data_IF_105428439654
#
_entry.id   IF_105428439654
#
_cell.length_a   1.000
_cell.length_b   1.000
_cell.length_c   1.000
_cell.angle_alpha   90.00
_cell.angle_beta   90.00
_cell.angle_gamma   90.00
#
_symmetry.space_group_name_H-M   'P 1'
#
loop_
_entity.id
_entity.type
_entity.pdbx_description
1 polymer ?
#
# COMPACT_ATOMS: atom_id res chain seq x y z
N UNK A 1 -23.53 -23.24 78.33
CA UNK A 1 -24.01 -22.22 77.68
C UNK A 1 -23.88 -21.91 76.53
N UNK A 2 -24.92 -21.83 75.59
CA UNK A 2 -26.56 -21.70 76.10
C UNK A 2 -27.47 -20.34 75.87
N UNK A 3 -27.87 -20.69 74.40
CA UNK A 3 -28.64 -19.49 73.94
C UNK A 3 -28.63 -19.35 72.69
N UNK A 4 -29.34 -20.04 71.31
CA UNK A 4 -31.00 -19.54 71.43
C UNK A 4 -31.61 -18.53 70.73
N UNK A 5 -32.12 -18.90 69.54
CA UNK A 5 -33.07 -17.98 68.54
C UNK A 5 -33.14 -18.07 67.48
N UNK A 6 -33.50 -18.68 66.42
CA UNK A 6 -34.52 -19.14 66.03
C UNK A 6 -35.31 -17.72 65.39
N UNK A 7 -35.74 -18.06 64.46
CA UNK A 7 -36.18 -18.46 63.15
C UNK A 7 -37.20 -17.50 62.33
N UNK A 8 -37.36 -18.37 60.56
CA UNK A 8 -38.28 -18.06 59.80
C UNK A 8 -38.93 -16.28 59.88
N UNK A 9 -39.51 -16.23 58.55
CA UNK A 9 -40.52 -16.63 56.97
C UNK A 9 -40.37 -15.90 56.12
N UNK A 10 -39.98 -16.32 55.00
CA UNK A 10 -40.63 -16.93 53.87
C UNK A 10 -42.35 -15.61 53.86
N UNK A 11 -41.87 -15.16 52.26
CA UNK A 11 -43.15 -14.88 51.25
C UNK A 11 -42.61 -14.21 50.00
N UNK A 12 -42.41 -15.03 48.64
CA UNK A 12 -43.52 -14.89 48.10
C UNK A 12 -44.31 -13.71 48.12
N UNK A 13 -44.47 -13.27 46.97
CA UNK A 13 -44.77 -13.22 45.50
C UNK A 13 -45.09 -11.79 44.69
N UNK A 14 -45.45 -12.10 43.88
CA UNK A 14 -45.97 -12.46 42.41
C UNK A 14 -46.01 -11.39 41.35
N UNK A 15 -45.25 -11.98 39.90
CA UNK A 15 -45.76 -11.33 38.39
C UNK A 15 -45.31 -10.06 38.08
N UNK A 16 -44.90 -10.11 37.18
CA UNK A 16 -45.36 -10.62 35.58
C UNK A 16 -44.60 -10.18 34.19
N UNK A 17 -43.90 -11.33 33.66
CA UNK A 17 -44.19 -11.13 32.48
C UNK A 17 -43.78 -10.24 31.23
N UNK A 18 -42.81 -10.17 30.77
CA UNK A 18 -42.90 -10.03 29.49
C UNK A 18 -41.54 -10.79 28.46
N UNK A 19 -41.58 -11.53 28.05
CA UNK A 19 -41.46 -11.44 26.39
C UNK A 19 -40.05 -11.03 25.68
N UNK A 20 -39.08 -11.76 25.52
CA UNK A 20 -38.76 -12.62 24.48
C UNK A 20 -38.72 -12.28 23.21
N UNK A 21 -37.04 -12.97 22.98
CA UNK A 21 -36.98 -13.05 21.23
C UNK A 21 -36.49 -11.94 20.13
N UNK A 22 -34.92 -12.12 20.02
CA UNK A 22 -34.57 -12.08 18.45
C UNK A 22 -34.28 -11.16 17.86
N UNK A 23 -33.37 -10.71 17.42
CA UNK A 23 -32.99 -10.19 16.22
C UNK A 23 -31.54 -9.58 15.64
N UNK A 24 -30.21 -10.40 15.39
CA UNK A 24 -29.84 -10.18 14.28
C UNK A 24 -30.45 -9.18 13.21
N UNK A 25 -29.93 -8.46 12.99
CA UNK A 25 -29.87 -7.16 11.76
C UNK A 25 -29.24 -7.21 10.57
N UNK A 26 -28.41 -8.42 9.96
CA UNK A 26 -27.48 -8.12 9.10
C UNK A 26 -28.44 -7.41 7.83
N UNK A 27 -28.31 -6.66 7.07
CA UNK A 27 -28.28 -6.14 5.73
C UNK A 27 -27.77 -6.49 4.38
N UNK A 28 -27.92 -7.38 3.50
CA UNK A 28 -27.53 -7.40 2.36
C UNK A 28 -28.24 -7.02 1.40
N UNK A 29 -27.82 -6.62 0.49
CA UNK A 29 -28.49 -6.29 -0.29
C UNK A 29 -28.12 -6.63 -1.95
N UNK A 30 -29.48 -7.34 -2.31
CA UNK A 30 -29.42 -8.70 -3.36
C UNK A 30 -31.04 -7.90 -3.67
N UNK A 31 -30.85 -7.14 -4.94
CA UNK A 31 -32.24 -7.31 -5.60
C UNK A 31 -31.27 -7.91 -7.43
N UNK A 32 -31.93 -8.66 -8.24
CA UNK A 32 -33.34 -9.30 -8.34
C UNK A 32 -32.94 -10.22 -9.32
N UNK A 33 -33.79 -11.19 -9.21
CA UNK A 33 -33.69 -12.77 -10.44
C UNK A 33 -34.67 -11.99 -12.10
N UNK A 34 -34.52 -12.43 -13.28
CA UNK A 34 -34.58 -13.58 -13.56
C UNK A 34 -34.76 -13.65 -14.89
N UNK A 35 -34.43 -15.02 -15.91
CA UNK A 35 -34.42 -15.57 -17.11
C UNK A 35 -33.47 -16.46 -18.00
N UNK A 36 -33.41 -17.34 -18.03
CA UNK A 36 -33.68 -18.66 -18.30
C UNK A 36 -33.40 -18.85 -19.69
N UNK A 37 -32.36 -20.28 -19.68
CA UNK A 37 -32.72 -21.06 -20.91
C UNK A 37 -31.37 -21.09 -21.79
N UNK A 38 -30.23 -22.02 -22.03
CA UNK A 38 -29.75 -22.34 -23.25
C UNK A 38 -28.51 -23.07 -22.96
N UNK A 39 -28.43 -25.12 -23.31
CA UNK A 39 -27.66 -25.55 -23.53
C UNK A 39 -26.46 -25.32 -24.09
N UNK A 40 -25.44 -26.49 -24.26
CA UNK A 40 -24.14 -26.73 -25.71
C UNK A 40 -23.45 -26.02 -25.02
N UNK A 41 -22.29 -26.87 -24.64
CA UNK A 41 -20.81 -26.32 -25.50
C UNK A 41 -19.63 -25.64 -25.11
N UNK A 42 -18.80 -26.52 -23.94
CA UNK A 42 -17.39 -26.08 -24.18
C UNK A 42 -16.55 -26.45 -24.47
N UNK A 43 -16.15 -26.23 -25.69
CA UNK A 43 -14.58 -26.86 -25.81
C UNK A 43 -13.74 -26.18 -25.31
N UNK A 44 -12.81 -27.08 -25.35
CA UNK A 44 -11.21 -27.34 -25.21
C UNK A 44 -10.47 -26.87 -26.08
N UNK A 45 -9.80 -25.97 -26.46
CA UNK A 45 -8.41 -26.02 -27.37
C UNK A 45 -7.61 -25.46 -27.17
N UNK A 46 -5.85 -25.82 -26.85
CA UNK A 46 -4.84 -24.82 -27.06
C UNK A 46 -4.23 -24.36 -28.06
N UNK A 47 -3.43 -23.59 -28.37
CA UNK A 47 -2.17 -23.00 -29.51
C UNK A 47 -2.88 -21.95 -29.65
N UNK A 48 -1.81 -21.06 -30.08
CA UNK A 48 -0.14 -20.77 -30.10
C UNK A 48 0.40 -19.78 -29.98
N UNK A 49 1.99 -20.00 -29.66
CA UNK A 49 2.91 -18.88 -29.39
C UNK A 49 2.74 -18.26 -31.21
N UNK A 50 2.85 -16.87 -31.40
CA UNK A 50 3.95 -16.51 -32.43
C UNK A 50 4.44 -14.99 -31.96
N UNK A 51 5.67 -15.16 -31.56
CA UNK A 51 6.99 -13.81 -31.50
C UNK A 51 7.51 -14.28 -33.06
N UNK A 52 7.23 -12.69 -33.96
CA UNK A 52 7.76 -12.24 -34.34
C UNK A 52 8.15 -11.09 -34.73
N UNK A 53 9.03 -10.30 -34.41
CA UNK A 53 10.49 -10.32 -34.92
C UNK A 53 10.82 -9.41 -36.33
N UNK A 54 11.11 -7.97 -35.77
CA UNK A 54 11.73 -6.76 -36.71
C UNK A 54 12.82 -6.04 -36.17
N UNK A 55 13.61 -6.17 -36.41
CA UNK A 55 15.34 -5.55 -36.81
C UNK A 55 15.38 -4.90 -37.70
N UNK A 56 15.90 -3.10 -37.31
CA UNK A 56 16.53 -2.90 -38.03
C UNK A 56 17.10 -1.00 -37.56
N UNK A 57 18.01 -1.58 -37.69
CA UNK A 57 19.36 -0.19 -37.18
C UNK A 57 19.06 1.23 -37.81
N UNK A 58 19.33 2.48 -37.64
CA UNK A 58 20.11 3.34 -38.14
C UNK A 58 19.23 4.78 -38.77
N UNK A 59 19.49 5.59 -37.86
CA UNK A 59 18.89 7.26 -38.19
C UNK A 59 19.88 8.25 -37.34
N UNK A 60 20.79 8.51 -37.15
CA UNK A 60 21.43 9.56 -36.58
C UNK A 60 20.60 11.13 -36.09
N UNK A 61 20.83 11.45 -35.83
CA UNK A 61 21.29 13.06 -35.56
C UNK A 61 21.12 13.41 -34.08
N UNK A 62 22.66 13.77 -33.60
CA UNK A 62 22.72 14.76 -32.32
C UNK A 62 22.24 15.75 -32.32
N UNK A 63 21.17 16.19 -31.56
CA UNK A 63 20.63 17.46 -30.97
C UNK A 63 21.37 17.64 -29.77
N UNK A 64 22.00 18.87 -29.61
CA UNK A 64 23.17 19.55 -28.50
C UNK A 64 22.77 19.56 -27.24
N UNK A 65 22.88 19.23 -26.42
CA UNK A 65 22.63 19.50 -25.14
C UNK A 65 22.87 20.52 -24.69
N UNK A 66 21.98 21.41 -24.81
CA UNK A 66 22.20 22.64 -24.19
C UNK A 66 20.52 22.99 -23.94
N UNK A 67 20.44 23.47 -22.72
CA UNK A 67 19.17 23.60 -22.28
C UNK A 67 17.98 22.99 -21.46
N UNK A 68 18.72 21.79 -20.50
CA UNK A 68 17.81 21.07 -19.48
C UNK A 68 17.68 22.33 -17.80
N UNK A 69 17.17 23.52 -17.81
CA UNK A 69 17.11 24.70 -17.17
C UNK A 69 15.85 25.15 -17.19
N UNK A 70 14.92 24.50 -17.53
CA UNK A 70 13.56 25.30 -17.25
C UNK A 70 12.36 23.75 -18.27
N UNK A 71 11.97 23.80 -17.04
CA UNK A 71 10.14 22.65 -17.41
C UNK A 71 9.98 21.31 -18.16
N UNK A 72 10.55 20.94 -16.86
CA UNK A 72 9.89 19.06 -16.75
C UNK A 72 8.49 19.45 -15.97
N UNK A 73 7.47 19.86 -16.54
CA UNK A 73 6.74 20.00 -15.48
C UNK A 73 6.09 18.62 -14.53
N UNK A 74 6.96 19.04 -13.52
CA UNK A 74 6.54 17.40 -12.57
C UNK A 74 4.70 17.03 -12.44
N UNK A 75 4.74 16.39 -13.41
CA UNK A 75 3.61 15.56 -14.03
C UNK A 75 2.39 15.26 -12.86
N UNK A 76 2.86 15.25 -11.58
CA UNK A 76 2.70 14.87 -9.64
C UNK A 76 3.51 15.72 -9.07
N UNK A 77 2.39 16.36 -7.89
CA UNK A 77 2.64 17.17 -6.88
C UNK A 77 3.60 16.33 -5.91
N UNK A 78 4.23 16.65 -5.66
CA UNK A 78 4.70 15.41 -3.98
C UNK A 78 5.64 16.75 -2.98
N UNK A 79 5.04 17.05 -2.36
CA UNK A 79 5.17 17.80 -0.83
C UNK A 79 6.35 16.93 -0.02
N UNK A 80 5.97 16.18 0.02
CA UNK A 80 6.62 15.16 1.24
C UNK A 80 6.87 13.47 1.02
N UNK A 81 7.81 12.78 1.33
CA UNK A 81 8.08 11.73 0.72
C UNK A 81 8.70 10.89 2.12
N UNK A 82 7.68 9.48 2.15
CA UNK A 82 7.98 8.99 3.35
C UNK A 82 8.27 7.79 2.83
N UNK A 83 9.51 7.03 3.71
CA UNK A 83 9.73 5.34 3.83
C UNK A 83 9.50 4.22 4.75
N UNK A 84 8.87 3.90 4.38
CA UNK A 84 8.41 2.68 5.30
C UNK A 84 9.85 1.27 5.88
N UNK A 85 10.31 1.48 6.96
CA UNK A 85 11.17 0.44 6.87
C UNK A 85 10.89 -1.14 6.97
N UNK A 86 9.03 -1.13 7.55
CA UNK A 86 8.76 -2.79 7.49
C UNK A 86 8.36 -2.73 5.99
N UNK A 87 8.69 -4.30 5.37
CA UNK A 87 8.61 -4.63 3.75
C UNK A 87 7.20 -4.92 3.86
N UNK A 88 7.15 -4.71 2.23
CA UNK A 88 5.60 -5.18 1.88
C UNK A 88 5.51 -5.81 0.51
N UNK A 89 4.19 -7.00 0.60
CA UNK A 89 4.15 -7.81 -0.31
C UNK A 89 3.78 -7.59 -1.72
N UNK A 90 4.93 -7.47 -2.59
CA UNK A 90 5.06 -7.19 -3.72
C UNK A 90 3.59 -7.60 -4.65
N UNK A 91 2.90 -8.43 -4.48
CA UNK A 91 1.70 -8.84 -4.99
C UNK A 91 0.47 -7.54 -4.78
N UNK A 92 0.72 -6.91 -3.46
CA UNK A 92 -0.50 -6.10 -2.81
C UNK A 92 -0.41 -5.10 -3.70
N UNK A 93 -1.91 -4.82 -4.47
CA UNK A 93 -2.47 -3.51 -5.48
C UNK A 93 -2.51 -2.52 -4.80
N UNK A 94 -3.03 -1.52 -5.17
CA UNK A 94 -3.56 -0.21 -4.49
C UNK A 94 -3.92 -0.15 -3.60
N UNK A 95 -5.32 -1.04 -3.68
CA UNK A 95 -5.82 -0.74 -2.03
C UNK A 95 -5.47 -0.96 -0.80
N UNK A 96 -4.69 -2.15 -0.97
CA UNK A 96 -3.86 -3.32 0.28
C UNK A 96 -2.35 -2.28 0.23
N UNK A 97 -1.64 -1.34 -0.57
CA UNK A 97 -0.96 -0.60 -0.70
C UNK A 97 -1.31 0.51 0.52
N UNK A 98 -2.48 0.96 -0.25
CA UNK A 98 -3.04 1.77 0.85
C UNK A 98 -3.38 1.47 2.09
N UNK A 99 -3.93 0.25 2.31
CA UNK A 99 -4.29 -0.08 3.87
C UNK A 99 -3.22 -0.02 4.46
N UNK A 100 -2.17 -0.29 4.06
CA UNK A 100 -0.48 -0.30 4.57
C UNK A 100 -0.09 1.20 4.71
N UNK A 101 -0.11 1.89 3.70
CA UNK A 101 -0.05 3.17 4.39
C UNK A 101 -0.22 3.93 5.43
N UNK A 102 -1.84 3.82 5.49
CA UNK A 102 -2.31 4.00 7.01
C UNK A 102 -2.20 3.39 8.13
N UNK A 103 -1.57 2.40 7.54
CA UNK A 103 -1.32 1.41 9.28
C UNK A 103 -0.01 1.49 9.44
N UNK A 104 0.88 2.03 8.95
CA UNK A 104 2.46 2.55 9.23
C UNK A 104 2.67 4.05 9.48
N UNK A 105 1.66 5.10 8.63
CA UNK A 105 2.03 6.46 8.59
C UNK A 105 0.57 6.71 9.57
N UNK A 106 -0.48 6.50 9.79
CA UNK A 106 -1.37 6.80 10.07
C UNK A 106 -2.38 7.13 9.30
N UNK A 107 -2.11 7.73 8.01
CA UNK A 107 -2.82 8.36 6.85
C UNK A 107 -2.12 8.65 5.94
N UNK A 108 -2.55 8.35 4.57
CA UNK A 108 -2.62 8.74 2.92
C UNK A 108 -2.77 10.28 3.15
N UNK A 109 -1.78 11.62 2.95
CA UNK A 109 -1.91 12.86 2.70
C UNK A 109 -1.28 13.45 1.41
N UNK A 110 -2.59 14.22 1.19
CA UNK A 110 -2.80 14.51 -0.57
C UNK A 110 -1.30 14.95 -0.84
N UNK A 111 -0.82 14.91 -2.05
CA UNK A 111 0.56 14.98 -2.54
C UNK A 111 2.02 14.50 -1.95
N UNK A 112 1.64 13.31 -0.93
CA UNK A 112 2.70 12.60 -0.12
C UNK A 112 3.13 10.90 -0.82
N UNK A 113 4.06 11.12 -1.34
CA UNK A 113 4.64 9.36 -2.00
C UNK A 113 5.35 8.86 -0.57
N UNK A 114 4.94 7.41 -0.34
CA UNK A 114 4.92 6.37 0.67
C UNK A 114 6.43 4.96 -0.23
N UNK A 115 7.11 4.87 -0.26
CA UNK A 115 8.09 4.17 -0.45
C UNK A 115 7.70 3.06 0.44
N UNK A 116 7.84 1.82 0.12
CA UNK A 116 8.21 0.08 0.45
C UNK A 116 9.10 -0.39 -0.50
N UNK A 117 9.79 -1.34 0.14
CA UNK A 117 10.45 -2.32 -0.44
C UNK A 117 9.85 -3.51 0.03
N UNK A 118 10.17 -4.74 -0.86
CA UNK A 118 10.34 -6.06 -0.49
C UNK A 118 11.29 -6.66 0.58
N UNK A 119 11.14 -7.73 1.80
CA UNK A 119 12.18 -7.74 2.38
C UNK A 119 13.59 -7.96 1.83
N UNK A 120 13.84 -8.53 0.67
CA UNK A 120 14.86 -8.16 -0.19
C UNK A 120 15.77 -7.67 -0.74
N UNK A 121 14.58 -5.96 -0.54
CA UNK A 121 15.26 -4.82 -1.38
C UNK A 121 15.34 -5.02 -2.88
N UNK A 122 14.99 -5.92 -3.54
CA UNK A 122 15.42 -5.94 -4.77
C UNK A 122 14.00 -4.93 -5.37
N UNK A 123 12.88 -4.85 -5.54
CA UNK A 123 11.87 -3.88 -5.60
C UNK A 123 10.79 -3.12 -4.55
N UNK A 124 10.46 -2.08 -5.19
CA UNK A 124 10.03 -1.03 -4.49
C UNK A 124 8.76 -0.97 -4.96
N UNK A 125 7.97 -0.08 -3.98
CA UNK A 125 6.87 0.04 -4.29
C UNK A 125 6.73 1.86 -4.18
N UNK A 126 5.90 2.68 -4.73
CA UNK A 126 6.08 3.99 -4.36
C UNK A 126 4.49 4.10 -4.34
N UNK A 127 3.85 4.41 -3.11
CA UNK A 127 2.42 4.85 -3.55
C UNK A 127 2.30 6.62 -3.14
N UNK A 128 1.64 7.40 -4.13
CA UNK A 128 1.40 8.69 -4.21
C UNK A 128 -0.33 8.86 -4.32
N UNK A 129 -0.51 9.98 -3.26
CA UNK A 129 -1.85 10.60 -3.35
C UNK A 129 -1.70 11.81 -4.00
N UNK A 130 -2.13 12.07 -4.95
CA UNK A 130 -1.83 13.17 -6.14
C UNK A 130 -2.83 14.41 -5.30
N UNK A 131 -3.94 13.94 -4.59
CA UNK A 131 -4.91 14.93 -3.93
C UNK A 131 -6.31 14.81 -4.49
N UNK A 132 -6.82 13.72 -5.52
CA UNK A 132 -7.91 13.59 -6.15
C UNK A 132 -7.57 12.07 -6.34
N UNK A 133 -6.52 10.95 -6.41
CA UNK A 133 -6.56 10.11 -6.52
C UNK A 133 -5.10 9.22 -6.32
N UNK A 134 -5.07 8.07 -6.30
CA UNK A 134 -3.50 7.30 -5.82
C UNK A 134 -2.86 6.83 -7.09
N UNK A 135 -2.08 7.24 -7.16
CA UNK A 135 -1.03 6.40 -8.13
C UNK A 135 -0.06 5.34 -7.26
N UNK A 136 0.21 4.29 -7.96
CA UNK A 136 0.74 3.30 -7.47
C UNK A 136 2.34 2.49 -8.31
N UNK A 137 2.94 3.50 -8.19
CA UNK A 137 4.56 3.00 -8.84
C UNK A 137 5.03 1.83 -8.86
N UNK A 138 5.66 0.89 -9.45
CA UNK A 138 6.84 -0.28 -9.13
C UNK A 138 7.61 0.10 -9.44
N UNK A 139 8.73 -0.54 -9.00
CA UNK A 139 10.37 -0.14 -9.63
C UNK A 139 11.37 -1.44 -9.08
N UNK A 140 11.91 -2.69 -9.89
CA UNK A 140 12.78 -3.11 -10.44
C UNK A 140 14.42 -2.54 -10.75
N UNK A 141 15.27 -2.54 -9.70
CA UNK A 141 16.06 -2.86 -10.54
C UNK A 141 16.13 -3.81 -11.32
N UNK A 142 17.43 -3.84 -12.37
CA UNK A 142 18.41 -5.06 -13.45
C UNK A 142 19.07 -6.06 -12.81
N UNK A 143 20.19 -4.93 -12.02
CA UNK A 143 20.95 -5.84 -10.77
C UNK A 143 21.01 -5.27 -9.70
N UNK A 144 21.27 -5.74 -8.48
CA UNK A 144 21.67 -5.02 -6.89
C UNK A 144 20.23 -5.08 -6.43
N UNK A 145 20.48 -4.23 -5.75
CA UNK A 145 19.56 -4.16 -4.32
C UNK A 145 19.29 -2.34 -4.27
N UNK A 146 18.22 -1.74 -3.74
CA UNK A 146 18.20 -0.74 -3.61
C UNK A 146 18.79 -0.77 -1.89
N UNK A 147 19.30 0.63 -1.38
CA UNK A 147 19.83 0.90 -0.27
C UNK A 147 18.70 1.17 1.19
N UNK A 148 17.86 0.02 1.12
CA UNK A 148 16.76 -0.20 2.22
C UNK A 148 17.60 0.17 3.31
N UNK A 149 17.06 1.13 4.71
CA UNK A 149 17.57 1.06 5.62
C UNK A 149 16.95 -0.23 6.69
N UNK A 150 17.64 -0.95 7.46
CA UNK A 150 17.20 -1.78 8.56
C UNK A 150 16.82 -1.48 9.45
N UNK A 151 16.52 -0.37 9.69
CA UNK A 151 16.67 0.06 11.33
C UNK A 151 15.11 -0.30 11.27
N UNK A 152 14.83 0.04 13.31
CA UNK A 152 13.84 -0.36 13.75
C UNK A 152 12.64 0.54 13.81
N UNK A 153 12.93 1.77 13.31
CA UNK A 153 12.07 3.29 13.27
C UNK A 153 10.68 3.21 12.46
N UNK A 154 10.09 2.29 12.03
CA UNK A 154 9.42 1.52 11.59
C UNK A 154 9.17 2.93 10.17
N UNK A 155 9.17 4.32 10.44
CA UNK A 155 9.30 4.85 9.10
C UNK A 155 10.26 6.47 9.02
N UNK A 156 10.59 6.53 7.94
CA UNK A 156 11.58 7.71 7.55
C UNK A 156 10.79 8.71 6.71
N UNK A 157 11.54 10.31 6.91
CA UNK A 157 11.56 11.02 5.28
C UNK A 157 12.69 10.70 5.00
N UNK A 158 11.94 11.31 3.52
CA UNK A 158 12.99 11.52 2.19
C UNK A 158 13.51 12.82 2.14
N UNK A 159 14.25 13.43 1.75
CA UNK A 159 14.49 14.81 0.54
C UNK A 159 14.69 14.13 -0.69
N UNK A 160 13.79 15.25 -1.92
CA UNK A 160 14.14 15.02 -3.16
C UNK A 160 15.29 14.21 -4.09
N UNK A 161 16.20 14.51 -3.22
CA UNK A 161 17.53 14.27 -3.54
C UNK A 161 17.99 12.75 -3.55
N UNK A 162 17.26 12.72 -2.03
CA UNK A 162 17.56 11.48 -1.45
C UNK A 162 16.39 9.95 -2.50
N UNK A 163 15.61 10.49 -2.58
CA UNK A 163 14.28 9.79 -3.24
C UNK A 163 15.16 9.17 -4.64
N UNK A 164 15.64 10.36 -5.23
CA UNK A 164 16.60 10.38 -6.36
C UNK A 164 17.31 8.98 -6.78
N UNK A 165 18.35 9.16 -5.68
CA UNK A 165 19.34 8.27 -5.66
C UNK A 165 18.67 7.01 -5.58
N UNK A 166 17.67 7.27 -4.11
CA UNK A 166 17.13 5.51 -4.03
C UNK A 166 16.53 5.11 -5.17
N UNK A 167 15.88 5.96 -6.06
CA UNK A 167 15.32 5.06 -7.45
C UNK A 167 16.40 4.42 -8.01
N UNK A 168 17.54 5.11 -8.27
CA UNK A 168 18.85 4.59 -8.72
C UNK A 168 19.37 3.33 -8.19
N UNK A 169 19.29 3.12 -7.01
CA UNK A 169 19.67 2.19 -5.98
C UNK A 169 20.58 2.32 -5.54
N UNK A 170 21.11 3.74 -5.41
CA UNK A 170 22.48 4.16 -4.55
C UNK A 170 22.17 4.85 -3.11
N UNK A 171 23.50 4.60 -2.78
CA UNK A 171 23.25 4.72 -1.25
C UNK A 171 23.02 6.58 -0.76
N UNK A 172 21.18 6.46 -0.45
CA UNK A 172 21.43 7.89 -0.33
C UNK A 172 20.83 8.29 0.70
N UNK A 173 21.66 7.55 2.25
CA UNK A 173 21.78 7.91 3.51
C UNK A 173 22.86 9.47 3.98
N UNK A 174 23.97 9.41 2.86
CA UNK A 174 24.31 10.34 2.68
C UNK A 174 24.52 11.84 1.87
N UNK A 175 23.58 11.11 1.68
CA UNK A 175 22.67 12.61 0.24
C UNK A 175 22.33 14.12 1.09
N UNK A 176 22.90 15.22 0.92
CA UNK A 176 21.90 15.95 1.47
C UNK A 176 22.63 16.50 2.79
N UNK A 177 22.11 17.30 3.68
CA UNK A 177 22.68 17.51 5.25
C UNK A 177 23.41 16.30 5.97
N UNK A 178 22.81 15.08 5.86
CA UNK A 178 23.14 13.83 6.18
C UNK A 178 24.60 13.50 5.48
N UNK A 179 25.44 14.38 4.75
CA UNK A 179 26.42 14.02 4.31
C UNK A 179 27.43 14.98 4.93
N UNK A 180 27.16 15.79 5.65
CA UNK A 180 28.52 17.18 5.53
C UNK A 180 29.38 16.42 6.57
N UNK A 181 30.51 16.59 5.60
CA UNK A 181 31.71 16.25 7.18
C UNK A 181 31.97 17.88 7.92
N UNK A 182 31.44 17.27 9.32
CA UNK A 182 32.10 18.86 10.28
C UNK A 182 33.27 18.14 11.30
N UNK A 183 34.88 19.21 11.18
CA UNK A 183 34.94 19.02 11.81
C UNK A 183 34.69 19.52 13.86
N UNK A 184 34.86 18.62 14.29
CA UNK A 184 34.89 18.67 15.75
C UNK A 184 35.69 19.72 16.65
#
# INVERSE_FOLDING_TARGET
MGGRGRAQDAAESSGSRSSSVTSRQRRVYAAGVAGAGGADGYPDRAAARRNDGEDRLAGCRSLAVRGLAGGVAALIRIDAIWLSTTPLDMRAGSETALARVVQVFGAARPHHAYCFANQRATRMKVLVHDGVGIWLAARRLHQGRFAWPKDEGGRLTLTREQLDALVLGLPWQRIGEAGVIRVL
#
